data_IF_980613482515
#
_entry.id   IF_980613482515
#
_cell.length_a   1.000
_cell.length_b   1.000
_cell.length_c   1.000
_cell.angle_alpha   90.00
_cell.angle_beta   90.00
_cell.angle_gamma   90.00
#
_symmetry.space_group_name_H-M   'P 1'
#
loop_
_entity.id
_entity.type
_entity.pdbx_description
1 polymer ?
#
# COMPACT_ATOMS: atom_id res chain seq x y z
N UNK A 1 -12.43 21.19 -35.20
CA UNK A 1 -13.33 20.33 -34.51
C UNK A 1 -13.69 20.74 -33.33
N UNK A 2 -14.96 20.85 -32.63
CA UNK A 2 -16.34 21.66 -31.80
C UNK A 2 -15.60 20.63 -30.65
N UNK A 3 -14.84 21.04 -29.71
CA UNK A 3 -14.58 20.73 -28.45
C UNK A 3 -15.77 20.15 -27.10
N UNK A 4 -15.68 18.99 -27.12
CA UNK A 4 -16.87 18.67 -26.64
C UNK A 4 -17.24 19.67 -25.26
N UNK A 5 -18.70 19.67 -24.18
CA UNK A 5 -18.66 20.33 -23.61
C UNK A 5 -18.20 19.98 -22.03
N UNK A 6 -17.95 18.54 -21.77
CA UNK A 6 -17.46 17.61 -21.16
C UNK A 6 -15.51 18.86 -21.19
N UNK A 7 -15.13 18.55 -22.11
CA UNK A 7 -13.42 19.05 -21.89
C UNK A 7 -13.63 20.30 -21.68
N UNK A 8 -14.36 21.31 -22.01
CA UNK A 8 -14.25 22.57 -21.48
C UNK A 8 -14.65 22.75 -19.72
N UNK A 9 -15.55 21.57 -19.24
CA UNK A 9 -15.79 21.26 -17.51
C UNK A 9 -14.39 21.22 -17.16
N UNK A 10 -13.37 20.43 -17.87
CA UNK A 10 -12.36 19.35 -17.00
C UNK A 10 -11.22 20.66 -17.28
N UNK A 11 -11.05 21.34 -18.01
CA UNK A 11 -10.14 22.26 -17.72
C UNK A 11 -10.33 23.83 -16.43
N UNK A 12 -11.95 24.36 -16.66
CA UNK A 12 -12.45 24.82 -15.70
C UNK A 12 -11.88 23.80 -14.05
N UNK A 13 -12.61 22.84 -13.61
CA UNK A 13 -11.96 21.86 -13.08
C UNK A 13 -10.88 21.63 -12.55
N UNK A 14 -9.78 21.39 -13.21
CA UNK A 14 -8.12 21.24 -13.32
C UNK A 14 -7.77 22.94 -12.70
N UNK A 15 -8.17 23.78 -13.17
CA UNK A 15 -7.56 24.95 -12.25
C UNK A 15 -8.43 25.20 -11.13
N UNK A 16 -9.78 25.17 -10.81
CA UNK A 16 -10.45 25.22 -9.17
C UNK A 16 -9.71 24.24 -8.63
N UNK A 17 -9.32 22.58 -8.51
CA UNK A 17 -9.08 21.80 -7.87
C UNK A 17 -7.49 21.39 -7.54
N UNK A 18 -7.12 21.48 -6.41
CA UNK A 18 -6.16 20.81 -6.57
C UNK A 18 -5.55 19.89 -7.02
N UNK A 19 -4.40 19.90 -7.80
CA UNK A 19 -3.87 18.78 -8.46
C UNK A 19 -4.53 16.98 -8.43
N UNK A 20 -3.47 17.04 -6.83
CA UNK A 20 -3.76 15.75 -6.71
C UNK A 20 -5.64 15.22 -6.23
N UNK A 21 -6.40 16.24 -6.09
CA UNK A 21 -7.68 16.10 -5.96
C UNK A 21 -8.21 15.65 -7.64
N UNK A 22 -8.10 16.39 -8.68
CA UNK A 22 -8.60 16.28 -9.90
C UNK A 22 -8.02 15.14 -10.09
N UNK A 23 -6.67 14.84 -10.27
CA UNK A 23 -6.06 13.50 -11.22
C UNK A 23 -6.68 12.24 -10.40
N UNK A 24 -7.21 11.96 -9.18
CA UNK A 24 -7.58 11.14 -8.79
C UNK A 24 -8.80 10.58 -8.84
N UNK A 25 -9.79 12.08 -8.85
CA UNK A 25 -11.17 12.07 -8.93
C UNK A 25 -11.57 12.34 -10.18
N UNK A 26 -11.56 13.38 -10.57
CA UNK A 26 -12.12 13.74 -11.99
C UNK A 26 -11.64 13.43 -13.33
N UNK A 27 -10.21 13.88 -13.61
CA UNK A 27 -9.66 12.69 -14.56
C UNK A 27 -9.26 11.24 -15.23
N UNK A 28 -9.87 10.36 -14.11
CA UNK A 28 -10.34 9.12 -14.41
C UNK A 28 -11.83 8.87 -14.77
N UNK A 29 -12.43 9.83 -14.70
CA UNK A 29 -13.90 9.72 -15.55
C UNK A 29 -14.38 9.72 -16.69
N UNK A 30 -15.33 8.82 -17.51
CA UNK A 30 -15.57 8.41 -18.72
C UNK A 30 -16.58 9.31 -19.13
N UNK A 31 -16.69 9.89 -20.03
CA UNK A 31 -18.20 10.85 -20.55
C UNK A 31 -18.99 9.93 -21.82
N UNK A 32 -19.82 9.62 -21.61
CA UNK A 32 -20.99 9.54 -22.50
C UNK A 32 -21.93 10.81 -22.57
N UNK A 33 -21.21 11.49 -24.11
CA UNK A 33 -22.63 12.45 -24.01
C UNK A 33 -23.97 11.57 -25.37
N UNK A 34 -24.68 12.10 -24.97
CA UNK A 34 -25.80 11.34 -25.75
C UNK A 34 -26.55 12.78 -25.59
N UNK A 35 -27.78 13.18 -26.46
CA UNK A 35 -28.77 13.76 -26.72
C UNK A 35 -29.58 13.83 -25.56
N UNK A 36 -29.75 14.91 -24.82
CA UNK A 36 -30.31 15.36 -23.53
C UNK A 36 -29.76 15.10 -22.28
N UNK A 37 -28.92 14.11 -22.43
CA UNK A 37 -28.03 13.42 -21.46
C UNK A 37 -26.29 13.45 -21.25
N UNK A 38 -25.57 13.84 -19.81
CA UNK A 38 -24.21 13.55 -19.72
C UNK A 38 -23.80 12.46 -18.60
N UNK A 39 -23.55 11.45 -19.43
CA UNK A 39 -23.30 10.57 -17.95
C UNK A 39 -22.01 10.28 -17.97
N UNK A 40 -21.47 10.66 -16.72
CA UNK A 40 -20.10 10.33 -15.81
C UNK A 40 -20.35 9.10 -15.47
N UNK A 41 -19.17 8.07 -16.30
CA UNK A 41 -19.12 7.19 -15.45
C UNK A 41 -17.38 7.09 -15.02
N UNK A 42 -17.83 6.87 -13.43
CA UNK A 42 -16.69 6.88 -12.41
C UNK A 42 -16.19 5.07 -12.58
N UNK A 43 -14.50 4.71 -12.19
CA UNK A 43 -14.53 3.36 -12.28
C UNK A 43 -14.99 2.99 -11.00
N UNK A 44 -15.54 3.46 -9.60
CA UNK A 44 -15.87 2.51 -8.90
C UNK A 44 -16.81 3.59 -8.15
N UNK A 45 -17.65 2.72 -7.15
CA UNK A 45 -18.65 3.47 -5.86
C UNK A 45 -18.04 4.51 -5.38
N UNK A 46 -16.60 4.49 -4.57
CA UNK A 46 -16.54 5.52 -4.21
C UNK A 46 -15.71 7.07 -4.89
N UNK A 47 -15.78 6.92 -5.85
CA UNK A 47 -15.85 7.85 -6.57
C UNK A 47 -16.96 8.53 -7.21
N UNK A 48 -17.69 7.70 -7.47
CA UNK A 48 -19.70 8.10 -7.19
C UNK A 48 -19.84 9.27 -6.12
N UNK A 49 -19.38 8.31 -5.25
CA UNK A 49 -19.61 9.19 -3.49
C UNK A 49 -19.01 10.54 -3.46
N UNK A 50 -17.91 10.05 -4.14
CA UNK A 50 -17.02 11.21 -3.11
C UNK A 50 -16.75 12.53 -4.53
N UNK A 51 -17.41 12.44 -5.91
CA UNK A 51 -18.10 13.06 -6.55
C UNK A 51 -19.25 14.01 -6.45
N UNK A 52 -20.26 12.74 -5.60
CA UNK A 52 -21.37 13.34 -5.51
C UNK A 52 -21.75 14.48 -4.28
N UNK A 53 -20.69 14.17 -3.25
CA UNK A 53 -20.50 15.13 -2.03
C UNK A 53 -19.81 16.56 -2.72
N UNK A 54 -18.60 16.11 -3.29
CA UNK A 54 -17.68 17.60 -3.39
C UNK A 54 -17.27 18.07 -5.04
N UNK A 55 -17.82 17.57 -6.33
CA UNK A 55 -18.02 17.92 -7.22
C UNK A 55 -18.90 18.23 -8.49
N UNK A 56 -20.18 17.39 -7.81
CA UNK A 56 -20.62 17.18 -8.93
C UNK A 56 -21.58 18.16 -8.79
N UNK A 57 -22.05 19.24 -7.43
CA UNK A 57 -22.87 20.50 -7.92
C UNK A 57 -22.53 21.31 -9.09
N UNK A 58 -20.74 21.72 -8.56
CA UNK A 58 -20.01 22.18 -9.31
C UNK A 58 -20.01 21.74 -10.87
N UNK A 59 -19.68 21.03 -11.04
CA UNK A 59 -19.95 20.39 -12.76
C UNK A 59 -21.63 20.45 -13.14
N UNK A 60 -22.42 20.77 -12.37
CA UNK A 60 -23.82 20.75 -12.95
C UNK A 60 -23.82 22.69 -13.17
N UNK A 61 -23.49 23.50 -12.66
CA UNK A 61 -23.05 24.79 -12.80
C UNK A 61 -22.29 25.32 -13.71
N UNK A 62 -20.78 24.27 -14.40
CA UNK A 62 -20.24 25.10 -15.19
C UNK A 62 -20.81 24.03 -16.14
N UNK A 63 -21.65 22.86 -16.53
CA UNK A 63 -22.30 22.11 -17.61
C UNK A 63 -23.34 23.05 -18.11
N UNK A 64 -24.41 24.10 -17.15
CA UNK A 64 -25.26 25.20 -17.12
C UNK A 64 -24.53 26.01 -18.31
N UNK A 65 -23.56 26.43 -17.75
CA UNK A 65 -23.08 27.33 -17.55
C UNK A 65 -22.18 27.28 -19.95
N UNK A 66 -22.14 26.26 -19.64
CA UNK A 66 -21.04 25.96 -21.38
C UNK A 66 -22.36 25.51 -22.39
N UNK A 67 -23.43 25.25 -21.78
CA UNK A 67 -24.50 24.47 -22.67
C UNK A 67 -24.84 25.98 -23.12
N UNK A 68 -24.72 25.26 -24.99
CA UNK A 68 -25.44 26.32 -25.62
C UNK A 68 -26.20 26.20 -26.59
N UNK A 69 -28.07 26.20 -25.52
CA UNK A 69 -29.13 25.31 -26.10
C UNK A 69 -29.62 24.70 -24.57
N UNK A 70 -30.61 23.62 -24.77
CA UNK A 70 -31.09 22.71 -23.92
C UNK A 70 -29.71 22.10 -23.12
N UNK A 71 -30.18 22.02 -21.64
CA UNK A 71 -28.98 22.20 -20.36
C UNK A 71 -28.96 20.43 -20.62
N UNK A 72 -28.09 19.51 -20.78
CA UNK A 72 -28.46 18.08 -20.42
C UNK A 72 -28.28 17.78 -18.83
N UNK A 73 -29.12 16.55 -18.97
CA UNK A 73 -28.86 16.07 -17.58
C UNK A 73 -27.82 15.60 -17.05
N UNK A 74 -27.13 15.45 -16.42
CA UNK A 74 -25.96 14.71 -15.60
C UNK A 74 -25.96 13.61 -14.54
N UNK A 75 -26.02 12.38 -15.41
CA UNK A 75 -26.04 11.21 -14.54
C UNK A 75 -24.69 10.64 -14.53
N UNK A 76 -24.25 10.32 -13.13
CA UNK A 76 -22.93 9.95 -12.48
C UNK A 76 -23.51 8.64 -12.18
N UNK A 77 -22.23 7.54 -12.77
CA UNK A 77 -22.57 6.09 -12.70
C UNK A 77 -21.62 5.10 -12.74
N UNK A 78 -21.16 4.03 -12.18
CA UNK A 78 -20.16 3.29 -12.41
C UNK A 78 -20.16 2.67 -13.17
N UNK A 79 -18.76 2.52 -14.34
CA UNK A 79 -18.75 1.93 -15.56
C UNK A 79 -17.71 2.43 -16.83
N UNK A 80 -17.71 1.62 -17.53
CA UNK A 80 -16.14 2.06 -18.53
C UNK A 80 -17.74 1.95 -19.86
N UNK A 81 -16.76 3.06 -21.07
CA UNK A 81 -17.10 2.63 -22.18
C UNK A 81 -17.11 1.60 -22.83
N UNK A 82 -17.51 0.44 -22.66
CA UNK A 82 -17.58 -0.82 -23.30
C UNK A 82 -18.37 -1.85 -23.18
N UNK A 83 -19.31 -1.86 -22.06
CA UNK A 83 -19.69 -2.64 -21.36
C UNK A 83 -22.06 -2.21 -21.79
N UNK A 84 -22.44 -2.56 -23.21
CA UNK A 84 -23.77 -3.07 -23.31
C UNK A 84 -23.42 -4.49 -23.63
N UNK A 85 -24.51 -4.79 -21.86
CA UNK A 85 -24.59 -6.63 -22.08
C UNK A 85 -25.63 -6.45 -23.22
N UNK A 86 -25.74 -7.77 -24.18
CA UNK A 86 -26.93 -8.20 -24.85
C UNK A 86 -27.27 -9.66 -23.70
N UNK A 87 -28.29 -9.58 -23.41
CA UNK A 87 -29.28 -10.23 -22.74
C UNK A 87 -29.58 -12.00 -23.26
N UNK A 88 -29.94 -12.76 -22.45
CA UNK A 88 -29.35 -14.46 -22.71
C UNK A 88 -30.31 -14.82 -23.75
N UNK A 89 -29.71 -15.78 -24.79
CA UNK A 89 -30.34 -16.03 -25.54
C UNK A 89 -29.32 -17.98 -25.48
N UNK A 90 -30.22 -18.67 -25.08
CA UNK A 90 -30.34 -20.25 -24.98
C UNK A 90 -29.82 -21.15 -26.30
N UNK A 91 -29.15 -22.09 -25.47
CA UNK A 91 -28.80 -23.36 -26.19
C UNK A 91 -28.92 -23.79 -27.36
N UNK A 92 -28.77 -24.60 -28.63
CA UNK A 92 -28.06 -26.37 -27.35
C UNK A 92 -26.70 -26.77 -28.22
N UNK A 93 -26.62 -27.79 -27.27
CA UNK A 93 -25.13 -29.04 -27.18
C UNK A 93 -25.76 -30.19 -29.06
N UNK A 94 -24.75 -30.21 -29.27
CA UNK A 94 -24.24 -31.43 -29.75
C UNK A 94 -23.02 -32.03 -30.51
N UNK A 95 -23.37 -33.28 -29.87
CA UNK A 95 -21.38 -34.33 -29.79
C UNK A 95 -21.81 -34.44 -31.40
N UNK A 96 -19.94 -34.89 -31.76
CA UNK A 96 -19.84 -35.86 -32.84
C UNK A 96 -18.58 -35.79 -32.39
N UNK A 97 -17.56 -36.47 -32.03
CA UNK A 97 -16.72 -38.03 -32.38
C UNK A 97 -15.74 -38.12 -34.17
N UNK A 98 -14.74 -38.74 -33.81
CA UNK A 98 -14.05 -39.08 -34.60
C UNK A 98 -12.85 -38.54 -35.50
N UNK A 99 -11.72 -39.81 -35.26
CA UNK A 99 -10.73 -39.98 -36.63
C UNK A 99 -9.34 -40.05 -36.50
N UNK A 100 -9.35 -41.08 -36.22
CA UNK A 100 -7.87 -41.31 -35.86
C UNK A 100 -6.59 -41.26 -36.90
N UNK A 101 -5.25 -40.80 -36.55
CA UNK A 101 -4.44 -41.44 -37.68
C UNK A 101 -3.07 -40.16 -38.40
N UNK A 102 -2.14 -40.44 -38.27
CA UNK A 102 -1.00 -39.19 -38.99
C UNK A 102 0.05 -39.31 -38.19
N UNK A 103 0.83 -39.66 -37.61
CA UNK A 103 1.68 -39.87 -37.39
C UNK A 103 3.20 -38.97 -38.33
N UNK A 104 3.48 -37.77 -38.45
CA UNK A 104 4.86 -37.44 -39.03
C UNK A 104 5.92 -37.29 -38.22
N UNK A 105 7.28 -36.96 -38.38
CA UNK A 105 8.48 -36.71 -37.33
C UNK A 105 8.39 -35.34 -37.39
N UNK A 106 8.62 -34.59 -35.62
CA UNK A 106 8.85 -33.45 -34.82
C UNK A 106 10.15 -32.97 -36.00
N UNK A 107 9.86 -31.35 -36.22
CA UNK A 107 11.03 -30.57 -35.92
C UNK A 107 10.76 -30.29 -34.29
N UNK A 108 12.26 -29.86 -34.20
CA UNK A 108 12.83 -29.66 -32.83
C UNK A 108 11.64 -28.63 -32.49
N UNK A 109 11.34 -28.62 -30.95
CA UNK A 109 10.26 -28.13 -29.94
C UNK A 109 11.32 -26.64 -30.00
N UNK A 110 11.15 -25.45 -30.15
CA UNK A 110 11.51 -24.30 -29.60
C UNK A 110 11.33 -24.51 -28.12
N UNK A 111 12.37 -24.51 -27.31
CA UNK A 111 12.24 -24.42 -25.93
C UNK A 111 11.01 -23.74 -25.15
N UNK A 112 10.53 -24.77 -24.02
CA UNK A 112 9.27 -24.36 -23.25
C UNK A 112 9.76 -22.92 -23.05
N UNK A 113 8.80 -22.04 -22.43
CA UNK A 113 8.73 -20.75 -22.25
C UNK A 113 9.66 -21.04 -20.82
N UNK A 114 10.44 -20.31 -20.89
CA UNK A 114 11.21 -19.81 -19.47
C UNK A 114 10.12 -19.31 -18.78
N UNK A 115 9.36 -19.89 -17.48
CA UNK A 115 9.22 -19.68 -16.58
C UNK A 115 9.63 -18.22 -16.06
N UNK A 116 9.04 -17.14 -15.98
CA UNK A 116 9.49 -15.96 -15.60
C UNK A 116 9.01 -15.11 -14.45
N UNK A 117 9.64 -15.04 -13.15
CA UNK A 117 8.73 -14.65 -12.13
C UNK A 117 9.10 -15.76 -10.94
N UNK A 118 8.56 -15.30 -9.26
CA UNK A 118 8.34 -16.37 -8.75
C UNK A 118 6.63 -16.83 -8.68
N UNK A 119 6.36 -17.86 -7.94
CA UNK A 119 5.39 -18.27 -7.90
C UNK A 119 4.37 -17.35 -7.09
N UNK A 120 2.93 -16.73 -7.26
CA UNK A 120 2.29 -16.11 -6.77
C UNK A 120 1.74 -17.35 -6.06
N UNK A 121 1.42 -16.14 -5.25
CA UNK A 121 0.96 -17.10 -3.84
C UNK A 121 -0.84 -17.23 -3.56
N UNK A 122 -1.73 -18.22 -3.97
CA UNK A 122 -2.64 -18.14 -3.73
C UNK A 122 -3.68 -17.86 -2.89
N UNK A 123 -3.19 -17.63 -1.60
CA UNK A 123 -3.45 -17.64 -0.16
C UNK A 123 -3.86 -15.69 0.20
N UNK A 124 -3.28 -15.01 -0.81
CA UNK A 124 -3.23 -13.69 -0.92
C UNK A 124 -4.05 -13.33 -1.88
N UNK A 125 -5.12 -12.83 -1.48
CA UNK A 125 -6.11 -12.54 -1.80
C UNK A 125 -7.04 -11.04 -1.31
N UNK A 126 -7.91 -10.24 -1.97
CA UNK A 126 -8.43 -9.05 -1.63
C UNK A 126 -9.62 -9.44 -0.36
N UNK A 127 -10.22 -10.81 -0.37
CA UNK A 127 -10.79 -11.22 0.51
C UNK A 127 -9.97 -11.51 2.27
N UNK A 128 -8.72 -11.58 1.87
CA UNK A 128 -7.63 -12.06 3.09
C UNK A 128 -7.30 -10.78 3.83
N UNK A 129 -6.93 -9.55 2.65
CA UNK A 129 -6.76 -8.52 3.40
C UNK A 129 -7.29 -8.03 3.73
N UNK A 130 -7.24 -7.63 5.41
CA UNK A 130 -7.98 -6.94 6.20
C UNK A 130 -7.54 -5.39 5.98
N UNK A 131 -9.12 -4.61 5.56
CA UNK A 131 -8.92 -3.69 5.15
C UNK A 131 -9.19 -2.33 6.38
N UNK A 132 -8.38 -1.57 6.83
CA UNK A 132 -8.22 -0.14 7.76
C UNK A 132 -8.18 1.25 7.00
N UNK A 133 -8.46 2.38 7.77
CA UNK A 133 -8.13 3.98 6.99
C UNK A 133 -6.29 3.45 6.65
N UNK A 134 -5.55 2.77 7.47
CA UNK A 134 -4.06 3.07 6.81
C UNK A 134 -3.86 2.50 5.64
N UNK A 135 -4.67 1.52 5.27
CA UNK A 135 -4.56 0.40 4.00
C UNK A 135 -6.13 1.09 3.11
N UNK A 136 -6.66 1.52 3.12
CA UNK A 136 -8.28 1.68 2.20
C UNK A 136 -7.16 2.16 1.00
N UNK A 137 -6.95 3.19 0.90
CA UNK A 137 -6.99 4.04 -0.65
C UNK A 137 -5.78 3.03 -1.23
N UNK A 138 -4.72 1.99 -0.84
CA UNK A 138 -4.11 1.13 -1.43
C UNK A 138 -4.92 0.01 -1.60
N UNK A 139 -5.26 -0.39 -1.17
CA UNK A 139 -6.47 -1.64 -1.42
C UNK A 139 -7.45 -1.49 -2.55
N UNK A 140 -7.94 -0.48 -2.64
CA UNK A 140 -8.90 0.14 -3.75
C UNK A 140 -8.28 0.47 -4.95
N UNK A 141 -7.28 1.42 -4.76
CA UNK A 141 -6.21 1.55 -5.79
C UNK A 141 -5.62 0.05 -6.25
N UNK A 142 -5.68 -1.25 -5.70
CA UNK A 142 -5.19 -2.57 -6.51
C UNK A 142 -6.27 -2.94 -6.97
N UNK A 143 -7.60 -2.83 -6.69
CA UNK A 143 -8.36 -3.57 -7.01
C UNK A 143 -9.24 -3.07 -7.97
N UNK A 144 -9.04 -1.64 -8.36
CA UNK A 144 -9.25 -1.36 -9.65
C UNK A 144 -8.22 -1.49 -10.95
N UNK A 145 -6.89 -1.31 -10.26
CA UNK A 145 -5.81 -2.15 -11.20
C UNK A 145 -5.69 -3.64 -11.55
N UNK A 146 -6.63 -4.48 -10.73
CA UNK A 146 -6.77 -5.79 -10.73
C UNK A 146 -8.09 -5.77 -12.06
N UNK A 147 -9.18 -5.11 -11.89
CA UNK A 147 -10.47 -4.89 -12.83
C UNK A 147 -9.71 -4.54 -14.05
N UNK A 148 -8.84 -3.99 -14.30
CA UNK A 148 -8.49 -3.01 -15.54
C UNK A 148 -6.91 -2.97 -15.71
N UNK A 149 -6.62 -4.30 -16.14
CA UNK A 149 -5.21 -3.62 -15.76
C UNK A 149 -4.49 -3.69 -17.14
N UNK A 150 -3.30 -2.17 -16.93
CA UNK A 150 -2.74 -1.40 -17.93
C UNK A 150 -3.33 -0.25 -18.56
N UNK A 151 -4.81 -0.08 -18.26
CA UNK A 151 -5.57 1.08 -18.59
C UNK A 151 -6.06 2.05 -17.10
N UNK A 152 -6.06 0.88 -16.13
CA UNK A 152 -5.93 1.90 -14.55
C UNK A 152 -4.98 1.92 -13.47
N UNK A 153 -4.53 3.31 -13.41
CA UNK A 153 -2.96 3.93 -12.56
C UNK A 153 -2.17 2.59 -12.90
N UNK A 154 -1.14 2.88 -14.43
CA UNK A 154 0.03 1.96 -14.52
C UNK A 154 0.68 3.43 -14.70
N UNK A 155 2.33 3.18 -14.21
CA UNK A 155 2.46 2.18 -12.78
C UNK A 155 1.75 2.22 -11.83
N UNK A 156 1.43 1.36 -10.90
CA UNK A 156 0.98 1.62 -9.65
C UNK A 156 1.72 1.10 -8.42
N UNK A 157 2.26 2.02 -8.07
CA UNK A 157 3.32 2.06 -7.16
C UNK A 157 3.02 2.11 -5.44
N UNK A 158 3.21 1.60 -4.73
CA UNK A 158 2.60 1.00 -3.11
C UNK A 158 3.72 1.16 -2.66
N UNK A 159 3.80 2.15 -1.68
CA UNK A 159 5.42 2.20 -0.93
C UNK A 159 4.43 2.57 0.77
N UNK A 160 5.45 2.01 1.89
CA UNK A 160 5.69 1.87 3.22
C UNK A 160 5.78 1.14 3.75
N UNK A 161 6.00 0.92 5.44
CA UNK A 161 6.99 0.34 6.19
C UNK A 161 7.27 -1.38 5.63
N UNK A 162 8.01 -1.65 6.39
CA UNK A 162 7.86 -3.30 6.10
C UNK A 162 6.82 -4.21 6.76
N UNK A 163 6.80 -4.86 6.37
CA UNK A 163 5.63 -6.03 6.77
C UNK A 163 4.28 -5.55 6.72
N UNK A 164 3.81 -4.66 6.28
CA UNK A 164 2.29 -3.23 6.10
C UNK A 164 1.71 -3.96 5.24
N UNK A 165 1.71 -5.09 4.55
CA UNK A 165 1.00 -5.40 3.04
C UNK A 165 1.50 -5.91 1.99
N UNK A 166 1.85 -4.94 1.38
CA UNK A 166 2.16 -4.61 0.07
C UNK A 166 2.45 -5.73 -0.65
N UNK A 167 3.34 -6.58 -0.62
CA UNK A 167 3.18 -7.38 -1.31
C UNK A 167 2.19 -8.90 -1.36
N UNK A 168 1.40 -8.53 -0.05
CA UNK A 168 -0.09 -9.18 -0.03
C UNK A 168 -1.31 -8.50 -1.18
N UNK A 169 -0.73 -7.17 -1.28
CA UNK A 169 -1.75 -6.31 -2.50
C UNK A 169 -1.14 -6.92 -4.29
N UNK A 170 0.00 -6.89 -4.01
CA UNK A 170 0.92 -7.46 -5.42
C UNK A 170 0.28 -9.06 -5.49
N UNK A 171 0.24 -9.87 -4.48
CA UNK A 171 0.05 -11.29 -5.11
C UNK A 171 -1.45 -11.26 -5.50
N UNK A 172 -2.93 -10.33 -4.67
CA UNK A 172 -3.80 -10.15 -4.26
C UNK A 172 -4.51 -9.89 -6.00
N UNK A 173 -3.49 -8.80 -6.72
CA UNK A 173 -4.01 -8.29 -7.80
C UNK A 173 -3.73 -9.26 -9.05
N UNK A 174 -2.56 -10.07 -8.93
CA UNK A 174 -2.16 -11.21 -9.89
C UNK A 174 -2.75 -12.39 -10.01
N UNK A 175 -3.44 -12.71 -8.68
CA UNK A 175 -4.56 -13.50 -8.52
C UNK A 175 -5.68 -13.05 -9.15
N UNK A 176 -6.58 -11.85 -8.92
CA UNK A 176 -7.66 -11.63 -9.62
C UNK A 176 -7.46 -11.51 -10.87
N UNK A 177 -6.43 -10.70 -11.74
CA UNK A 177 -6.12 -10.89 -13.27
C UNK A 177 -6.22 -12.27 -13.32
N UNK A 178 -5.46 -13.30 -12.71
CA UNK A 178 -5.79 -15.05 -13.31
C UNK A 178 -7.04 -15.58 -13.19
N UNK A 179 -7.65 -14.99 -12.37
CA UNK A 179 -9.02 -15.69 -11.79
C UNK A 179 -10.34 -14.80 -13.46
N UNK A 180 -9.69 -13.99 -13.64
CA UNK A 180 -10.31 -13.45 -15.07
C UNK A 180 -9.89 -13.91 -16.63
N UNK A 181 -8.92 -13.87 -16.62
CA UNK A 181 -7.94 -14.34 -17.72
C UNK A 181 -6.60 -15.60 -16.80
N UNK A 182 -6.84 -16.92 -17.03
CA UNK A 182 -5.97 -18.12 -16.98
C UNK A 182 -4.60 -18.06 -17.71
N UNK A 183 -4.71 -17.68 -18.83
CA UNK A 183 -3.21 -17.43 -19.95
C UNK A 183 -2.35 -16.12 -19.52
N UNK A 184 -3.14 -15.24 -18.48
CA UNK A 184 -2.44 -14.13 -18.32
C UNK A 184 -1.37 -14.53 -17.97
N UNK A 185 -0.27 -13.22 -18.48
CA UNK A 185 1.61 -13.81 -18.34
C UNK A 185 2.12 -12.92 -17.46
N UNK A 186 1.86 -13.01 -16.01
CA UNK A 186 2.52 -12.47 -14.86
C UNK A 186 3.61 -12.47 -14.27
N UNK A 187 4.08 -11.72 -14.52
CA UNK A 187 5.40 -12.11 -13.22
C UNK A 187 5.57 -11.36 -12.32
N UNK A 188 6.09 -12.19 -11.05
CA UNK A 188 6.11 -11.29 -9.88
C UNK A 188 7.40 -11.92 -9.23
N UNK A 189 8.33 -10.77 -9.21
CA UNK A 189 9.48 -10.81 -8.94
C UNK A 189 10.23 -9.35 -7.92
N UNK A 190 11.28 -10.08 -6.93
CA UNK A 190 12.11 -9.26 -6.13
C UNK A 190 12.87 -8.27 -7.34
N UNK A 191 13.01 -7.35 -7.19
CA UNK A 191 14.25 -6.42 -7.84
C UNK A 191 15.79 -7.19 -7.66
N UNK A 192 16.07 -7.85 -6.73
CA UNK A 192 17.15 -8.29 -6.52
C UNK A 192 17.17 -9.44 -7.57
N UNK A 193 16.35 -10.18 -7.55
CA UNK A 193 16.22 -11.45 -8.56
C UNK A 193 16.37 -10.82 -10.07
N UNK A 194 15.17 -9.67 -10.53
CA UNK A 194 15.46 -9.31 -11.58
C UNK A 194 16.77 -8.87 -11.81
N UNK A 195 17.67 -8.16 -11.13
CA UNK A 195 19.04 -8.01 -11.17
C UNK A 195 20.05 -9.20 -11.40
N UNK A 196 19.76 -10.24 -10.66
CA UNK A 196 20.43 -11.43 -11.05
C UNK A 196 20.05 -12.24 -12.31
N UNK A 197 18.98 -11.79 -13.03
CA UNK A 197 18.67 -12.92 -13.83
C UNK A 197 19.24 -12.02 -14.91
N UNK A 198 19.14 -10.79 -14.81
CA UNK A 198 19.90 -9.69 -15.94
C UNK A 198 21.67 -10.11 -16.18
N UNK A 199 22.11 -10.10 -14.90
CA UNK A 199 23.29 -10.25 -14.94
C UNK A 199 23.82 -11.72 -15.51
N UNK A 200 23.09 -12.71 -15.40
CA UNK A 200 23.05 -13.88 -15.63
C UNK A 200 22.81 -14.05 -17.30
N UNK A 201 21.67 -13.06 -17.81
CA UNK A 201 21.54 -13.05 -19.59
C UNK A 201 22.75 -12.29 -20.03
N UNK A 202 23.42 -11.47 -19.52
CA UNK A 202 24.91 -10.21 -20.18
C UNK A 202 25.82 -11.95 -20.50
N UNK A 203 26.14 -12.73 -18.80
CA UNK A 203 26.92 -13.65 -19.02
C UNK A 203 27.17 -14.37 -20.22
N UNK A 204 26.13 -15.25 -20.30
CA UNK A 204 25.16 -15.88 -21.15
C UNK A 204 25.10 -15.83 -23.04
N UNK A 205 25.26 -13.78 -23.12
CA UNK A 205 24.68 -13.37 -24.21
C UNK A 205 23.43 -13.56 -24.84
N UNK A 206 22.64 -13.81 -23.63
CA UNK A 206 21.10 -13.82 -23.76
C UNK A 206 20.16 -13.03 -23.12
N UNK A 207 21.12 -11.60 -23.06
CA UNK A 207 20.32 -10.53 -22.84
C UNK A 207 19.07 -10.16 -24.17
N UNK A 208 18.95 -10.39 -25.35
CA UNK A 208 18.03 -9.73 -25.78
C UNK A 208 16.68 -11.26 -25.60
N UNK A 209 17.10 -12.42 -25.10
CA UNK A 209 15.96 -13.62 -24.99
C UNK A 209 15.73 -13.16 -23.46
N UNK A 210 16.29 -12.80 -22.46
CA UNK A 210 15.64 -11.83 -21.22
C UNK A 210 14.73 -10.42 -21.57
N UNK A 211 15.16 -9.87 -22.25
CA UNK A 211 14.27 -8.50 -23.01
C UNK A 211 13.36 -8.78 -23.21
N UNK A 212 12.75 -9.81 -24.66
CA UNK A 212 11.70 -10.12 -25.14
C UNK A 212 10.80 -10.99 -23.63
N UNK A 213 11.15 -11.71 -23.26
CA UNK A 213 10.48 -12.27 -22.05
C UNK A 213 9.66 -11.16 -21.41
N UNK A 214 10.70 -10.22 -20.78
CA UNK A 214 10.04 -9.56 -20.02
C UNK A 214 8.90 -8.73 -20.44
N UNK A 215 9.26 -8.04 -22.03
CA UNK A 215 8.72 -6.96 -22.82
C UNK A 215 6.96 -8.19 -22.75
N UNK A 216 6.98 -8.93 -22.67
CA UNK A 216 5.98 -9.74 -23.42
C UNK A 216 5.06 -10.09 -22.35
N UNK A 217 5.03 -9.94 -21.09
CA UNK A 217 4.35 -9.84 -20.01
C UNK A 217 2.86 -9.12 -20.41
N UNK A 218 1.83 -9.76 -19.59
CA UNK A 218 0.74 -9.04 -19.66
C UNK A 218 0.59 -8.08 -18.22
N UNK A 219 1.21 -8.85 -17.40
CA UNK A 219 1.75 -8.12 -16.58
C UNK A 219 2.97 -8.06 -15.45
N UNK A 220 3.82 -6.60 -14.91
CA UNK A 220 4.80 -7.22 -14.37
C UNK A 220 4.68 -6.54 -12.97
N UNK A 221 4.95 -7.19 -11.58
CA UNK A 221 5.23 -7.05 -10.24
C UNK A 221 6.39 -7.18 -10.03
N UNK A 222 7.08 -6.02 -9.58
CA UNK A 222 8.46 -5.43 -9.13
C UNK A 222 8.02 -5.44 -7.38
N UNK A 223 8.91 -5.92 -6.32
CA UNK A 223 8.46 -6.43 -5.32
C UNK A 223 10.32 -5.69 -4.69
N UNK A 224 10.22 -4.55 -3.64
CA UNK A 224 11.05 -3.81 -2.69
C UNK A 224 12.37 -3.05 -4.05
N UNK A 225 11.38 -2.37 -4.94
CA UNK A 225 12.57 -1.58 -5.74
C UNK A 225 13.65 -0.82 -5.10
N UNK A 226 14.28 -0.22 -3.79
CA UNK A 226 15.19 0.22 -3.10
C UNK A 226 16.11 -0.91 -3.58
N UNK A 227 16.01 -1.82 -3.81
CA UNK A 227 17.34 -2.98 -3.85
C UNK A 227 18.06 -2.39 -5.36
N UNK A 228 17.27 -1.31 -6.34
CA UNK A 228 18.16 -1.07 -7.43
C UNK A 228 18.99 -0.06 -7.37
N UNK A 229 19.12 0.40 -6.24
CA UNK A 229 19.84 1.61 -5.67
C UNK A 229 21.36 1.53 -5.95
N UNK A 230 22.13 2.66 -6.77
CA UNK A 230 23.41 2.43 -6.66
C UNK A 230 23.70 1.19 -7.61
N UNK A 231 22.63 0.74 -8.37
CA UNK A 231 23.26 -0.03 -9.74
C UNK A 231 22.86 0.17 -10.80
N UNK A 232 23.78 1.29 -11.52
CA UNK A 232 23.16 2.14 -12.69
C UNK A 232 23.04 1.38 -13.96
N UNK A 233 23.76 0.29 -14.23
CA UNK A 233 23.59 -0.70 -15.47
C UNK A 233 21.86 -1.33 -15.34
N UNK A 234 21.61 -1.38 -14.05
CA UNK A 234 20.18 -2.24 -13.84
C UNK A 234 19.30 -1.31 -13.75
N UNK A 235 19.63 -0.44 -13.43
CA UNK A 235 18.69 0.67 -13.37
C UNK A 235 18.27 1.28 -14.92
N UNK A 236 19.13 1.40 -15.83
CA UNK A 236 19.28 1.38 -17.11
C UNK A 236 18.31 0.31 -18.15
N UNK A 237 18.53 -0.88 -17.78
CA UNK A 237 17.66 -1.93 -18.37
C UNK A 237 16.78 -2.24 -17.69
N UNK A 238 15.90 -1.82 -16.24
CA UNK A 238 15.07 -1.58 -15.83
C UNK A 238 14.02 -0.94 -16.18
N UNK A 239 14.50 0.50 -16.67
CA UNK A 239 13.98 1.54 -17.34
C UNK A 239 13.20 1.41 -18.50
N UNK A 240 14.33 0.40 -19.67
CA UNK A 240 13.70 0.52 -20.94
C UNK A 240 12.90 -0.63 -21.20
N UNK A 241 13.08 -1.69 -19.84
CA UNK A 241 11.81 -2.75 -19.96
C UNK A 241 10.65 -1.86 -19.13
N UNK A 242 10.58 -1.36 -18.42
CA UNK A 242 9.71 -0.16 -17.84
C UNK A 242 8.71 0.37 -18.84
N UNK A 243 9.71 1.29 -19.49
CA UNK A 243 8.87 2.14 -20.55
C UNK A 243 7.73 1.22 -21.76
N UNK A 244 9.03 0.32 -22.24
CA UNK A 244 8.48 -1.12 -23.03
C UNK A 244 7.32 -1.29 -22.82
N UNK A 245 6.74 -1.78 -21.73
CA UNK A 245 5.24 -2.47 -20.79
C UNK A 245 4.66 -1.14 -20.73
N UNK A 246 5.04 0.27 -20.71
CA UNK A 246 3.83 1.40 -20.33
C UNK A 246 3.10 1.95 -21.92
N UNK A 247 4.66 1.69 -22.76
CA UNK A 247 3.85 2.03 -23.82
C UNK A 247 3.23 0.95 -24.48
N UNK A 248 3.09 -0.68 -24.14
CA UNK A 248 2.46 -1.25 -25.08
C UNK A 248 1.20 -1.73 -23.88
N UNK A 249 1.13 -0.51 -22.67
CA UNK A 249 -0.37 -0.71 -22.00
C UNK A 249 -0.38 -2.19 -20.86
N UNK A 250 0.96 -2.47 -20.32
CA UNK A 250 0.85 -3.80 -19.93
C UNK A 250 1.25 -3.00 -18.73
N UNK A 251 0.50 -3.73 -17.54
CA UNK A 251 0.43 -3.32 -16.48
C UNK A 251 1.69 -3.76 -15.46
N UNK A 252 2.26 -2.22 -14.74
CA UNK A 252 3.41 -2.52 -13.92
C UNK A 252 3.00 -2.15 -12.52
N UNK A 253 3.50 -2.70 -11.54
CA UNK A 253 2.93 -2.77 -10.13
C UNK A 253 4.35 -2.84 -9.35
N UNK A 254 4.62 -1.73 -8.59
CA UNK A 254 5.95 -1.64 -7.82
C UNK A 254 6.00 -1.42 -6.53
N UNK A 255 6.80 -2.29 -5.50
CA UNK A 255 6.59 -1.73 -3.92
C UNK A 255 8.29 -1.26 -3.86
N UNK A 256 7.98 0.03 -3.16
CA UNK A 256 8.87 -0.01 -1.86
C UNK A 256 8.52 0.16 -0.45
N UNK A 257 9.88 0.53 0.83
CA UNK A 257 9.50 0.40 1.52
C UNK A 257 9.71 1.79 2.36
N UNK A 258 9.73 3.28 1.40
CA UNK A 258 9.47 4.33 1.51
C UNK A 258 8.88 5.11 -0.05
N UNK A 259 8.71 5.90 0.18
CA UNK A 259 8.50 7.17 -0.70
C UNK A 259 9.50 7.16 -1.62
N UNK A 260 8.94 7.50 -3.56
CA UNK A 260 10.18 7.21 -4.16
C UNK A 260 11.26 7.99 -4.46
N UNK A 261 11.09 9.33 -4.08
CA UNK A 261 11.93 10.18 -4.01
C UNK A 261 13.02 9.98 -3.03
N UNK A 262 12.72 9.32 -1.73
CA UNK A 262 13.00 9.81 -0.65
C UNK A 262 14.18 8.08 -0.58
N UNK A 263 14.16 7.68 -1.76
CA UNK A 263 14.91 6.47 -2.27
C UNK A 263 16.26 7.29 -2.76
N UNK A 264 17.47 6.81 -1.86
CA UNK A 264 19.17 7.28 -2.19
C UNK A 264 19.68 6.52 -3.35
N UNK A 265 20.20 6.94 -4.29
CA UNK A 265 20.86 6.15 -5.49
C UNK A 265 20.24 5.52 -6.61
N UNK A 266 18.57 5.66 -6.56
CA UNK A 266 17.87 5.24 -7.32
C UNK A 266 17.83 6.85 -8.96
N UNK A 267 17.75 6.44 -9.82
CA UNK A 267 18.14 7.71 -10.96
C UNK A 267 16.53 8.33 -11.22
N UNK A 268 17.04 10.09 -11.30
CA UNK A 268 16.18 10.69 -10.92
C UNK A 268 14.62 10.25 -12.32
N UNK A 269 15.38 10.17 -13.34
CA UNK A 269 14.54 9.30 -14.46
C UNK A 269 13.07 8.12 -13.96
N UNK A 270 13.99 7.33 -13.48
CA UNK A 270 12.86 6.38 -12.66
C UNK A 270 11.92 6.94 -11.95
N UNK A 271 12.33 8.06 -11.00
CA UNK A 271 11.59 8.17 -10.18
C UNK A 271 10.27 9.42 -10.81
N UNK A 272 11.34 10.02 -11.73
CA UNK A 272 9.90 10.81 -12.60
C UNK A 272 9.01 9.38 -13.15
N UNK A 273 9.32 8.63 -13.47
CA UNK A 273 8.33 8.10 -14.15
C UNK A 273 7.67 7.05 -13.42
N UNK A 274 7.76 6.98 -12.20
CA UNK A 274 7.26 6.15 -10.72
C UNK A 274 6.56 6.65 -10.25
N UNK A 275 6.15 8.01 -10.30
CA UNK A 275 5.31 8.98 -10.11
C UNK A 275 4.20 9.53 -11.08
N UNK A 276 4.10 8.77 -12.38
CA UNK A 276 3.43 9.35 -13.43
C UNK A 276 1.63 8.30 -13.38
N UNK A 277 1.96 7.01 -12.91
CA UNK A 277 0.55 6.26 -12.16
C UNK A 277 0.13 6.80 -11.17
N UNK A 278 -0.38 5.65 -9.94
CA UNK A 278 -0.82 6.18 -8.97
C UNK A 278 0.53 5.65 -7.67
N UNK A 279 0.56 6.74 -7.12
CA UNK A 279 1.58 5.85 -5.66
C UNK A 279 0.33 6.40 -4.44
N UNK A 280 0.86 4.91 -3.69
CA UNK A 280 -0.12 4.95 -2.78
C UNK A 280 0.81 4.89 -1.36
N UNK A 281 0.50 5.12 -0.59
CA UNK A 281 1.20 4.65 1.25
C UNK A 281 0.21 3.59 1.45
N UNK A 282 0.87 2.88 1.99
CA UNK A 282 0.41 1.97 3.78
C UNK A 282 1.09 2.13 4.73
N UNK A 283 0.14 2.73 5.34
CA UNK A 283 0.26 3.04 6.45
C UNK A 283 0.59 2.17 7.76
N UNK A 284 0.97 2.25 8.96
CA UNK A 284 0.73 1.35 10.16
C UNK A 284 -0.43 0.89 10.79
N UNK A 285 -0.82 -0.17 10.40
CA UNK A 285 -2.41 -0.28 10.99
C UNK A 285 -2.58 0.50 12.73
N UNK A 286 -4.16 0.68 12.66
CA UNK A 286 -4.50 1.10 13.83
C UNK A 286 -4.81 -0.40 14.86
N UNK A 287 -5.28 -0.10 16.28
CA UNK A 287 -5.28 -1.09 16.81
C UNK A 287 -6.71 -1.96 16.70
N UNK A 288 -8.15 -1.07 16.31
CA UNK A 288 -8.76 -2.16 15.67
C UNK A 288 -8.18 -3.13 14.38
N UNK A 289 -7.41 -1.94 13.44
CA UNK A 289 -6.79 -2.97 12.34
C UNK A 289 -6.43 -4.32 12.72
N UNK A 290 -5.25 -4.12 13.90
CA UNK A 290 -4.43 -4.88 14.03
C UNK A 290 -4.99 -6.02 14.93
N UNK A 291 -6.24 -5.75 15.69
CA UNK A 291 -6.90 -6.89 16.30
C UNK A 291 -7.65 -7.54 15.37
N UNK A 292 -8.28 -6.75 14.52
CA UNK A 292 -8.84 -7.50 13.02
C UNK A 292 -8.50 -8.73 12.33
N UNK A 293 -6.67 -8.26 11.68
CA UNK A 293 -5.89 -9.22 11.53
C UNK A 293 -5.60 -10.39 12.44
N UNK A 294 -5.48 -10.27 13.63
CA UNK A 294 -5.11 -11.27 14.26
C UNK A 294 -6.36 -12.52 13.85
N UNK A 295 -7.71 -11.75 14.19
CA UNK A 295 -8.89 -12.53 14.19
C UNK A 295 -8.83 -13.15 13.00
N UNK A 296 -8.81 -12.88 12.13
CA UNK A 296 -8.97 -13.08 10.64
C UNK A 296 -7.74 -14.18 10.12
N UNK A 297 -6.40 -13.93 10.83
CA UNK A 297 -5.53 -15.06 10.37
C UNK A 297 -5.72 -16.17 11.53
N UNK A 298 -6.40 -15.91 12.63
CA UNK A 298 -6.50 -17.24 13.45
C UNK A 298 -7.77 -17.94 13.00
N UNK A 299 -8.69 -17.37 12.20
CA UNK A 299 -9.93 -18.05 11.65
C UNK A 299 -9.43 -18.60 10.67
N UNK A 300 -8.63 -18.20 9.34
CA UNK A 300 -7.44 -18.83 8.75
C UNK A 300 -6.74 -20.35 9.16
N UNK A 301 -6.52 -19.96 10.45
CA UNK A 301 -5.76 -21.20 10.50
C UNK A 301 -6.59 -22.08 11.58
N UNK A 302 -7.68 -22.18 11.59
CA UNK A 302 -9.00 -22.79 12.49
C UNK A 302 -8.72 -22.57 14.09
N UNK A 303 -8.13 -21.48 14.05
CA UNK A 303 -7.65 -21.56 15.79
C UNK A 303 -8.52 -20.47 16.71
N UNK A 304 -9.43 -21.22 17.66
CA UNK A 304 -10.13 -20.40 18.41
C UNK A 304 -8.95 -19.40 19.56
N UNK A 305 -9.42 -17.85 18.79
CA UNK A 305 -8.72 -17.17 19.67
C UNK A 305 -9.35 -15.77 20.03
N UNK A 306 -9.53 -15.69 21.81
CA UNK A 306 -10.00 -14.65 22.43
C UNK A 306 -10.25 -13.47 22.67
N UNK A 307 -11.24 -12.65 21.48
CA UNK A 307 -10.88 -11.28 21.55
C UNK A 307 -9.78 -10.75 22.82
N UNK A 308 -9.85 -11.12 23.75
CA UNK A 308 -9.30 -9.96 24.78
C UNK A 308 -7.83 -10.36 24.29
N UNK A 309 -6.96 -11.65 23.89
CA UNK A 309 -5.68 -12.02 23.59
C UNK A 309 -5.68 -11.28 22.38
N UNK A 310 -6.62 -11.20 21.44
CA UNK A 310 -6.54 -10.04 19.91
C UNK A 310 -5.93 -9.15 20.73
N UNK A 311 -6.84 -8.20 21.47
CA UNK A 311 -5.97 -7.06 21.74
C UNK A 311 -4.95 -6.56 22.59
N UNK A 312 -5.00 -7.49 23.51
CA UNK A 312 -3.97 -7.97 24.53
C UNK A 312 -2.14 -7.73 23.67
N UNK A 313 -2.28 -8.81 22.48
CA UNK A 313 -1.21 -8.84 21.16
C UNK A 313 -1.48 -7.53 20.44
N UNK A 314 -2.12 -7.16 19.83
CA UNK A 314 -2.01 -6.08 18.90
C UNK A 314 -2.03 -5.08 19.97
N UNK A 315 -1.88 -4.28 21.26
CA UNK A 315 -1.91 -3.58 22.06
C UNK A 315 0.14 -3.36 22.09
N UNK A 316 0.54 -4.36 22.43
CA UNK A 316 1.89 -4.79 22.73
C UNK A 316 2.60 -4.72 21.38
N UNK A 317 2.27 -5.62 20.28
CA UNK A 317 3.04 -5.66 19.16
C UNK A 317 2.36 -4.91 18.07
N UNK A 318 3.55 -3.63 18.20
CA UNK A 318 2.55 -2.49 16.89
C UNK A 318 3.19 -1.84 16.12
N UNK A 319 4.43 -3.04 15.82
CA UNK A 319 5.69 -2.47 14.71
C UNK A 319 4.89 -2.52 13.79
N UNK A 320 4.35 -3.64 13.10
CA UNK A 320 4.09 -4.49 12.01
C UNK A 320 3.38 -5.25 11.91
N UNK A 321 2.69 -5.94 10.71
CA UNK A 321 1.67 -7.03 10.82
C UNK A 321 2.47 -8.40 10.82
N UNK A 322 3.64 -7.97 9.85
CA UNK A 322 5.00 -9.85 9.84
C UNK A 322 5.29 -10.18 11.47
N UNK A 323 5.31 -9.04 12.07
CA UNK A 323 4.96 -9.48 13.74
C UNK A 323 4.02 -9.79 14.41
N UNK A 324 2.79 -9.43 14.04
CA UNK A 324 1.18 -9.54 14.67
C UNK A 324 1.59 -10.93 14.22
N UNK A 325 2.16 -11.61 13.23
CA UNK A 325 1.63 -12.85 12.20
C UNK A 325 2.41 -14.03 12.84
N UNK A 326 3.96 -13.33 13.32
CA UNK A 326 4.68 -14.42 13.72
C UNK A 326 4.55 -14.43 15.86
N UNK A 327 3.80 -13.06 16.15
CA UNK A 327 3.34 -13.96 17.69
C UNK A 327 2.39 -14.70 17.47
N UNK A 328 1.21 -15.00 16.44
CA UNK A 328 0.05 -15.72 16.24
C UNK A 328 0.34 -16.86 16.02
N UNK A 329 1.07 -17.30 14.86
CA UNK A 329 2.01 -18.61 14.70
C UNK A 329 3.04 -19.35 15.87
N UNK A 330 3.39 -18.27 16.54
CA UNK A 330 4.16 -19.00 18.12
C UNK A 330 3.30 -19.51 18.95
N UNK A 331 2.09 -18.40 18.99
CA UNK A 331 0.77 -18.66 20.23
C UNK A 331 0.24 -19.85 19.74
N UNK A 332 0.25 -20.31 18.62
CA UNK A 332 -0.56 -21.46 17.72
C UNK A 332 0.27 -22.57 18.13
N UNK A 333 1.33 -22.83 17.47
CA UNK A 333 2.50 -24.13 17.38
C UNK A 333 2.74 -24.25 19.23
N UNK A 334 2.67 -23.21 20.03
CA UNK A 334 2.65 -23.48 21.37
C UNK A 334 1.58 -23.94 21.82
N UNK A 335 0.36 -23.47 21.50
CA UNK A 335 -0.82 -24.26 22.13
C UNK A 335 -1.26 -26.06 21.41
N UNK A 336 -0.92 -25.95 20.41
CA UNK A 336 -0.48 -27.02 19.67
C UNK A 336 -0.24 -28.12 20.23
N UNK A 337 1.45 -27.89 20.69
CA UNK A 337 2.57 -28.84 21.26
C UNK A 337 2.09 -28.67 22.93
N UNK A 338 1.39 -27.66 23.15
CA UNK A 338 1.16 -28.14 24.57
C UNK A 338 -0.30 -28.91 24.97
N UNK A 339 -0.88 -28.80 24.05
CA UNK A 339 -2.45 -28.90 24.05
C UNK A 339 -3.21 -28.49 25.37
N UNK A 340 -3.04 -26.96 25.45
CA UNK A 340 -3.19 -25.87 26.00
C UNK A 340 -4.39 -24.99 25.14
N UNK A 341 -4.90 -24.61 25.70
CA UNK A 341 -6.01 -23.44 25.54
C UNK A 341 -5.61 -22.23 25.11
N UNK A 342 -5.60 -20.97 24.22
CA UNK A 342 -5.07 -19.48 24.08
C UNK A 342 -5.54 -18.95 24.95
N UNK A 343 -4.95 -18.64 25.79
CA UNK A 343 -5.78 -17.93 27.04
C UNK A 343 -4.79 -16.41 27.43
N UNK A 344 -4.89 -15.60 28.03
CA UNK A 344 -4.32 -14.53 28.38
C UNK A 344 -2.83 -14.63 29.24
N UNK A 345 -3.35 -15.78 30.03
CA UNK A 345 -2.38 -16.10 30.55
C UNK A 345 -0.93 -17.24 30.19
N UNK A 346 -1.49 -17.65 29.19
CA UNK A 346 -0.53 -18.77 28.20
C UNK A 346 -0.47 -17.90 26.85
N UNK A 347 -0.65 -16.76 26.79
CA UNK A 347 -0.02 -15.76 25.62
C UNK A 347 0.85 -14.90 26.36
N UNK A 348 0.83 -14.61 27.90
CA UNK A 348 2.12 -14.07 28.39
C UNK A 348 2.93 -14.76 28.42
N UNK A 349 3.28 -16.12 28.57
CA UNK A 349 4.16 -17.51 28.79
C UNK A 349 4.75 -18.02 27.43
N UNK A 350 4.12 -18.05 26.47
CA UNK A 350 4.07 -17.96 25.13
C UNK A 350 5.07 -16.93 24.58
N UNK A 351 4.48 -15.63 24.88
CA UNK A 351 5.32 -14.58 24.20
C UNK A 351 6.46 -14.14 24.91
N UNK A 352 6.74 -14.80 26.29
CA UNK A 352 7.47 -14.08 27.59
C UNK A 352 8.92 -13.08 26.40
N UNK A 353 9.35 -13.86 25.55
CA UNK A 353 10.68 -13.48 25.39
C UNK A 353 10.26 -12.25 24.26
N UNK A 354 9.27 -12.44 23.28
CA UNK A 354 9.10 -11.25 22.29
C UNK A 354 8.87 -9.86 23.05
N UNK A 355 7.45 -9.81 24.26
CA UNK A 355 7.68 -8.92 25.02
C UNK A 355 8.88 -8.79 25.68
N UNK A 356 9.98 -9.49 26.29
CA UNK A 356 10.95 -8.54 26.64
C UNK A 356 12.18 -8.24 26.52
N UNK A 357 11.81 -8.62 24.94
CA UNK A 357 12.70 -7.46 23.91
C UNK A 357 12.04 -6.40 23.26
N UNK A 358 11.02 -6.22 23.62
CA UNK A 358 10.22 -5.13 23.64
C UNK A 358 10.25 -4.28 24.58
N UNK A 359 10.00 -4.47 25.29
CA UNK A 359 10.23 -3.56 27.15
C UNK A 359 12.19 -3.26 27.19
N UNK A 360 12.70 -4.04 26.20
CA UNK A 360 13.82 -3.55 26.25
C UNK A 360 14.84 -2.61 25.37
N UNK A 361 14.03 -2.61 24.01
CA UNK A 361 13.98 -1.45 23.40
C UNK A 361 13.10 -0.40 23.44
N UNK A 362 12.51 0.11 24.21
CA UNK A 362 11.50 1.04 24.78
C UNK A 362 11.74 1.51 26.14
N UNK A 363 13.35 1.88 26.38
CA UNK A 363 13.87 2.21 27.67
C UNK A 363 13.64 4.08 27.87
N UNK A 364 13.51 4.64 28.63
CA UNK A 364 13.44 6.05 28.24
C UNK A 364 14.88 6.43 28.27
N UNK A 365 15.72 6.22 28.29
CA UNK A 365 17.04 6.73 28.03
C UNK A 365 17.07 6.63 25.88
N UNK A 366 16.46 5.11 25.53
CA UNK A 366 16.29 5.44 24.28
C UNK A 366 15.70 6.36 23.37
N UNK A 367 14.27 6.61 24.25
CA UNK A 367 13.65 7.48 24.02
C UNK A 367 13.87 9.07 24.10
N UNK A 368 14.93 9.19 24.48
CA UNK A 368 15.59 10.49 25.02
C UNK A 368 16.72 10.55 24.42
N UNK A 369 17.42 9.06 23.65
CA UNK A 369 18.41 9.51 22.63
C UNK A 369 17.75 9.67 21.25
N UNK A 370 16.53 8.80 21.20
CA UNK A 370 15.64 9.13 19.46
C UNK A 370 15.24 10.35 19.19
N UNK A 371 14.96 11.15 20.29
CA UNK A 371 13.93 12.62 20.65
C UNK A 371 15.21 13.39 20.05
N UNK A 372 16.12 13.74 20.93
CA UNK A 372 17.44 14.42 20.78
C UNK A 372 18.20 13.96 19.11
N UNK A 373 18.24 12.60 18.65
CA UNK A 373 18.70 12.78 17.42
C UNK A 373 17.95 13.61 16.22
N UNK A 374 16.74 12.81 16.19
CA UNK A 374 15.36 12.99 15.63
C UNK A 374 15.46 15.34 15.45
N UNK A 375 15.36 16.00 16.66
CA UNK A 375 15.40 17.39 16.70
C UNK A 375 17.06 17.67 16.85
N UNK A 376 18.07 17.40 16.53
CA UNK A 376 19.06 17.42 16.34
C UNK A 376 19.83 18.53 17.32
N UNK A 377 19.58 17.69 18.35
CA UNK A 377 19.77 18.77 20.06
C UNK A 377 20.25 17.61 20.74
N UNK A 378 21.09 17.64 21.95
CA UNK A 378 21.86 17.24 22.61
C UNK A 378 20.47 16.66 23.90
N UNK A 379 20.98 15.39 24.40
CA UNK A 379 20.50 14.60 25.22
C UNK A 379 20.31 15.41 26.45
N UNK A 380 21.54 16.06 27.11
CA UNK A 380 21.95 16.91 28.08
C UNK A 380 20.92 18.36 28.06
N UNK A 381 20.59 19.02 26.55
CA UNK A 381 19.39 19.67 26.39
C UNK A 381 18.54 19.18 27.35
N UNK A 382 17.97 18.07 26.72
CA UNK A 382 16.57 17.58 26.87
C UNK A 382 16.34 17.82 28.44
N UNK A 383 17.58 17.92 29.39
CA UNK A 383 17.19 17.06 30.44
C UNK A 383 17.38 18.67 31.40
N UNK A 384 17.86 19.96 30.99
CA UNK A 384 17.82 20.60 31.47
C UNK A 384 17.16 21.63 31.49
N UNK A 385 17.52 22.67 32.71
CA UNK A 385 16.11 23.51 33.36
C UNK A 385 15.69 24.58 31.83
N UNK A 386 16.42 24.34 30.94
CA UNK A 386 16.10 25.67 29.61
C UNK A 386 14.77 25.43 29.25
N UNK A 387 13.85 26.35 29.13
CA UNK A 387 12.70 26.60 28.33
C UNK A 387 12.67 27.09 27.28
N UNK A 388 13.61 27.28 26.35
CA UNK A 388 12.91 27.95 24.85
C UNK A 388 12.57 26.60 24.47
N UNK A 389 11.57 27.35 23.29
CA UNK A 389 10.80 26.22 22.76
C UNK A 389 11.34 25.23 22.00
N UNK A 390 12.35 25.51 21.51
CA UNK A 390 13.67 24.32 20.51
C UNK A 390 14.35 23.61 21.23
N UNK A 391 13.75 23.62 23.00
CA UNK A 391 14.27 22.58 24.05
C UNK A 391 12.69 21.94 24.48
N UNK A 392 12.01 22.91 24.69
CA UNK A 392 10.83 22.61 25.55
C UNK A 392 9.94 21.77 24.63
N UNK A 393 9.61 21.83 23.38
CA UNK A 393 8.92 21.39 22.90
C UNK A 393 9.53 19.54 22.62
N UNK A 394 11.03 19.35 21.91
CA UNK A 394 11.13 18.02 21.92
C UNK A 394 10.95 17.36 23.11
N UNK A 395 11.07 17.83 24.68
CA UNK A 395 11.25 17.29 25.83
C UNK A 395 9.82 16.89 26.29
N UNK A 396 9.15 17.52 25.79
CA UNK A 396 7.17 17.52 25.83
C UNK A 396 6.77 16.22 25.17
N UNK A 397 7.35 16.25 23.86
CA UNK A 397 7.22 15.33 23.04
C UNK A 397 7.81 13.62 24.11
N UNK A 398 9.02 13.90 24.06
CA UNK A 398 9.95 12.46 24.74
C UNK A 398 8.94 12.18 26.07
N UNK A 399 8.43 13.14 27.05
CA UNK A 399 7.91 12.77 28.20
C UNK A 399 6.46 12.31 27.29
N UNK A 400 5.71 12.77 26.35
CA UNK A 400 4.64 11.96 26.29
C UNK A 400 4.96 10.68 25.51
N UNK A 401 5.90 10.58 24.46
CA UNK A 401 5.92 9.00 24.11
C UNK A 401 6.55 8.10 24.90
N UNK A 402 7.50 8.50 26.52
CA UNK A 402 7.65 8.10 27.41
C UNK A 402 6.45 6.68 28.30
N UNK A 403 5.45 7.96 28.57
CA UNK A 403 4.28 7.99 29.11
C UNK A 403 3.49 6.88 28.32
N UNK A 404 3.32 6.99 27.02
CA UNK A 404 2.40 6.03 25.92
C UNK A 404 3.52 4.76 25.57
N UNK A 405 4.75 4.89 25.54
CA UNK A 405 5.07 3.51 25.34
C UNK A 405 6.02 2.52 25.99
N UNK A 406 6.14 3.29 27.42
CA UNK A 406 6.58 2.74 28.60
C UNK A 406 5.56 2.01 29.83
N UNK A 407 5.83 1.52 31.00
CA UNK A 407 4.76 1.33 31.98
C UNK A 407 5.48 2.09 32.92
N UNK A 408 6.17 2.80 32.88
CA UNK A 408 6.82 4.14 33.98
C UNK A 408 5.63 4.92 34.38
N UNK A 409 5.58 5.22 35.99
CA UNK A 409 5.09 6.22 36.26
C UNK A 409 5.14 7.92 36.17
N UNK A 410 4.25 8.63 35.98
CA UNK A 410 4.51 10.12 36.10
C UNK A 410 5.77 10.65 36.46
N UNK A 411 5.97 10.51 38.04
CA UNK A 411 7.24 10.90 38.65
C UNK A 411 8.71 10.25 38.35
N UNK A 412 8.44 8.79 38.10
CA UNK A 412 9.83 8.12 37.36
C UNK A 412 9.91 8.92 35.91
N UNK A 413 9.33 8.94 35.23
CA UNK A 413 9.60 10.03 34.29
C UNK A 413 10.10 11.00 34.04
N UNK A 414 9.63 11.99 35.30
CA UNK A 414 9.85 13.04 35.87
C UNK A 414 11.45 13.35 36.22
N UNK A 415 12.13 12.24 37.07
CA UNK A 415 13.08 12.02 37.23
C UNK A 415 14.02 11.64 36.30
N UNK A 416 13.99 10.69 35.68
CA UNK A 416 14.51 10.67 34.34
C UNK A 416 14.47 11.81 33.39
N UNK A 417 13.82 12.38 33.17
CA UNK A 417 13.80 13.76 32.82
C UNK A 417 14.35 15.26 33.39
N UNK A 418 15.56 14.95 34.35
CA UNK A 418 16.41 16.01 35.13
C UNK A 418 15.35 15.95 36.17
N UNK A 419 14.50 15.48 37.20
CA UNK A 419 13.98 15.66 38.59
C UNK A 419 12.96 16.90 38.30
N UNK A 420 12.06 16.74 37.29
CA UNK A 420 10.83 17.20 37.02
C UNK A 420 9.75 16.33 37.92
N UNK A 421 8.50 17.36 38.26
CA UNK A 421 7.63 16.96 39.07
C UNK A 421 6.89 16.82 38.40
N UNK A 422 5.66 15.40 38.66
CA UNK A 422 4.82 14.79 37.93
C UNK A 422 3.88 15.36 37.30
N UNK A 423 3.97 16.43 37.54
CA UNK A 423 2.61 17.70 37.01
C UNK A 423 3.15 18.34 35.58
N UNK A 424 4.88 18.25 35.98
CA UNK A 424 5.04 19.16 34.36
C UNK A 424 4.98 18.06 33.27
N UNK A 425 5.33 16.42 33.77
CA UNK A 425 5.34 15.70 32.81
C UNK A 425 3.52 15.43 32.38
N UNK A 426 2.44 15.62 33.49
CA UNK A 426 1.00 15.15 32.67
C UNK A 426 1.03 16.43 31.97
N UNK A 427 1.31 17.68 32.03
CA UNK A 427 0.94 18.95 31.49
C UNK A 427 1.91 18.85 30.12
N UNK A 428 2.70 18.23 30.33
CA UNK A 428 3.33 18.10 28.71
C UNK A 428 2.95 17.18 27.94
N UNK A 429 2.12 15.84 28.23
CA UNK A 429 1.02 15.11 27.42
C UNK A 429 -0.14 15.25 27.26
N UNK A 430 -0.66 16.18 27.77
CA UNK A 430 -1.72 17.01 27.57
C UNK A 430 -1.37 17.98 26.35
N UNK A 431 -0.14 18.87 26.45
CA UNK A 431 0.13 19.74 25.85
C UNK A 431 0.50 19.05 24.34
N UNK A 432 1.20 18.01 24.30
CA UNK A 432 1.10 17.12 23.18
C UNK A 432 0.56 16.95 22.61
N UNK A 433 -1.10 16.61 23.21
CA UNK A 433 -2.14 16.24 22.23
C UNK A 433 -3.23 17.16 21.70
N UNK A 434 -2.74 18.22 22.38
CA UNK A 434 -3.33 19.41 21.60
C UNK A 434 -2.78 19.86 20.66
N UNK A 435 -1.23 19.45 20.49
CA UNK A 435 -0.46 20.08 19.72
C UNK A 435 -0.35 19.37 18.36
N UNK A 436 -0.77 17.77 18.76
CA UNK A 436 -0.87 16.53 17.49
C UNK A 436 -2.50 17.42 16.69
N UNK A 437 -3.42 17.69 17.33
CA UNK A 437 -4.62 18.23 16.52
C UNK A 437 -4.21 19.49 15.71
N UNK A 438 -3.87 20.66 16.37
CA UNK A 438 -3.49 21.49 16.09
C UNK A 438 -2.77 22.13 15.07
N UNK A 439 -1.40 21.57 15.08
CA UNK A 439 -0.15 21.37 14.77
C UNK A 439 0.48 20.13 13.66
N UNK A 440 0.06 20.58 12.05
CA UNK A 440 0.02 19.17 11.55
C UNK A 440 1.76 18.92 11.67
N UNK A 441 2.50 19.65 11.76
CA UNK A 441 4.07 19.29 11.81
C UNK A 441 4.23 18.34 12.95
N UNK A 442 3.90 18.85 14.44
CA UNK A 442 3.87 17.88 15.72
C UNK A 442 3.33 16.54 15.32
N UNK A 443 2.14 16.73 14.97
CA UNK A 443 1.11 15.20 14.66
C UNK A 443 2.35 13.81 13.60
N UNK A 444 3.04 14.49 12.74
CA UNK A 444 4.05 14.02 11.66
C UNK A 444 5.14 13.78 12.25
N UNK A 445 5.85 14.77 13.56
CA UNK A 445 7.25 14.35 14.03
C UNK A 445 6.63 12.99 14.92
N UNK A 446 5.45 13.48 15.92
CA UNK A 446 5.41 12.63 16.94
C UNK A 446 4.77 11.23 16.79
N UNK A 447 4.39 10.77 15.17
CA UNK A 447 4.18 9.72 14.52
C UNK A 447 5.59 9.04 14.24
N UNK A 448 6.63 9.92 13.36
CA UNK A 448 7.68 9.46 13.31
C UNK A 448 8.34 8.95 13.78
N UNK A 449 8.54 9.63 15.27
CA UNK A 449 9.26 9.12 16.30
C UNK A 449 8.58 7.83 17.23
N UNK A 450 7.51 7.97 17.27
CA UNK A 450 6.45 6.59 17.45
C UNK A 450 6.84 5.33 16.80
N UNK A 451 6.70 5.24 15.86
CA UNK A 451 7.42 4.68 14.57
C UNK A 451 8.93 3.93 15.11
N UNK A 452 9.65 5.09 14.56
CA UNK A 452 11.49 5.00 15.27
C UNK A 452 11.49 3.94 16.55
N UNK A 453 10.91 4.25 17.59
CA UNK A 453 10.77 3.88 18.88
C UNK A 453 10.14 2.33 18.76
N UNK A 454 9.23 2.03 18.20
CA UNK A 454 8.18 0.91 18.74
C UNK A 454 8.77 0.12 17.53
N UNK A 455 9.60 0.35 16.47
CA UNK A 455 10.92 -0.86 15.40
C UNK A 455 9.78 -0.72 14.21
#
# INVERSE_FOLDING_TARGET
MSETLWNRCLRVLESELPMQQFNTWVRPLQVVERHGEIRLLAPNRYVVEWLGDNSLPRIKELIREFADGAIPDVVLDVGTRGGVLPEAANAPVANEMGGMLGSQPGKPRRGAPTVIGGRIAPEFTFDSFVEGKSNQLAKAAAVQVAGNPGRSYNPLFIYGGVGLGKTHLMHAVANKIKERNADARIAYVHSERFVSDMVKALQHNTINDFKTAYRTLDALMIDDIQFFAKKDRSQEEFFHTFNALLESQQQVILTCDRYPKEVDGLEERLKSRFGWGLTVAIEPPELETCVAILMSKAAIANVDLPEEVAFFVAKRIRSNVRELEGALKRMVATSHFTGRAITLEFTKEALRDLLALQEKLVTVENIQKTVAEYYKIRIADLLSKRRSRSIARPRQVAMALAKELTNYSLPEIGDAFGGRDHTTVLHACRRVKELRESERRIGEDYMNLLRTLAG
#
